data_IF_787834506193
#
_entry.id   IF_787834506193
#
_cell.length_a   1.000
_cell.length_b   1.000
_cell.length_c   1.000
_cell.angle_alpha   90.00
_cell.angle_beta   90.00
_cell.angle_gamma   90.00
#
_symmetry.space_group_name_H-M   'P 1'
#
loop_
_entity.id
_entity.type
_entity.pdbx_description
1 polymer ?
#
# COMPACT_ATOMS: atom_id res chain seq x y z
N UNK A 1 21.38 -17.78 51.06
CA UNK A 1 21.86 -16.55 51.31
C UNK A 1 21.95 -15.72 49.73
N UNK A 2 22.31 -16.36 48.61
CA UNK A 2 22.41 -15.57 47.94
C UNK A 2 21.13 -15.37 46.54
N UNK A 3 20.08 -16.06 46.54
CA UNK A 3 18.80 -15.65 46.01
C UNK A 3 18.19 -14.11 46.13
N UNK A 4 18.03 -13.12 47.32
CA UNK A 4 17.78 -11.64 46.97
C UNK A 4 18.80 -10.83 46.56
N UNK A 5 20.19 -10.88 46.60
CA UNK A 5 20.98 -10.55 45.83
C UNK A 5 20.88 -10.24 44.28
N UNK A 6 20.23 -11.89 43.51
CA UNK A 6 20.36 -11.87 42.16
C UNK A 6 19.00 -11.21 41.64
N UNK A 7 18.09 -11.70 42.49
CA UNK A 7 16.84 -10.36 41.86
C UNK A 7 17.00 -9.28 42.09
N UNK A 8 17.25 -8.86 43.12
CA UNK A 8 17.44 -7.48 43.19
C UNK A 8 18.36 -6.90 41.76
N UNK A 9 19.56 -7.56 41.70
CA UNK A 9 20.29 -7.09 40.63
C UNK A 9 19.40 -7.48 39.26
N UNK A 10 18.53 -8.16 38.77
CA UNK A 10 17.96 -8.42 37.88
C UNK A 10 17.02 -7.13 37.60
N UNK A 11 16.44 -6.75 38.62
CA UNK A 11 15.38 -5.71 38.63
C UNK A 11 16.29 -4.32 38.56
N UNK A 12 16.94 -3.76 39.15
CA UNK A 12 17.87 -3.00 39.13
C UNK A 12 18.49 -2.88 37.85
N UNK A 13 18.55 -3.79 36.89
CA UNK A 13 18.86 -3.88 35.56
C UNK A 13 17.84 -3.16 34.70
N UNK A 14 16.85 -4.20 34.97
CA UNK A 14 15.37 -4.60 34.09
C UNK A 14 15.36 -2.89 33.94
N UNK A 15 15.00 -1.90 35.35
CA UNK A 15 14.94 -0.38 35.71
C UNK A 15 15.99 0.19 34.81
N UNK A 16 17.20 0.07 35.13
CA UNK A 16 18.31 1.21 34.08
C UNK A 16 17.66 0.31 32.88
N UNK A 17 17.32 -0.33 32.07
CA UNK A 17 17.07 -0.23 30.75
C UNK A 17 15.70 0.17 30.77
N UNK A 18 14.82 0.37 31.33
CA UNK A 18 13.30 0.77 31.31
C UNK A 18 13.23 1.92 30.96
N UNK A 19 14.07 2.87 31.69
CA UNK A 19 14.49 4.01 31.87
C UNK A 19 15.29 4.59 30.37
N UNK A 20 16.47 3.98 30.07
CA UNK A 20 16.72 4.03 28.84
C UNK A 20 15.64 3.67 27.84
N UNK A 21 15.11 2.99 27.84
CA UNK A 21 13.94 2.83 26.45
C UNK A 21 12.68 3.95 26.69
N UNK A 22 12.32 4.46 27.61
CA UNK A 22 11.32 5.91 27.47
C UNK A 22 12.72 7.27 26.91
N UNK A 23 13.55 7.43 27.52
CA UNK A 23 14.69 8.64 27.15
C UNK A 23 14.80 8.14 25.31
N UNK A 24 15.08 7.32 24.74
CA UNK A 24 14.94 6.48 23.17
C UNK A 24 13.72 7.17 22.69
N UNK A 25 12.57 6.63 22.92
CA UNK A 25 11.20 6.55 22.80
C UNK A 25 10.67 8.14 22.73
N UNK A 26 11.37 8.82 23.66
CA UNK A 26 11.31 10.50 23.62
C UNK A 26 12.11 11.24 22.39
N UNK A 27 13.20 10.38 22.64
CA UNK A 27 14.06 11.24 21.61
C UNK A 27 13.39 11.30 19.99
N UNK A 28 12.76 9.49 19.55
CA UNK A 28 12.23 9.50 18.83
C UNK A 28 10.99 10.14 18.52
N UNK A 29 9.65 10.47 19.54
CA UNK A 29 9.12 11.21 19.42
C UNK A 29 9.23 12.37 18.99
N UNK A 30 10.20 12.97 19.06
CA UNK A 30 10.64 14.38 19.06
C UNK A 30 10.97 14.50 17.45
N UNK A 31 11.39 13.60 16.56
CA UNK A 31 11.46 13.63 15.36
C UNK A 31 10.21 13.84 14.13
N UNK A 32 10.82 14.35 13.02
CA UNK A 32 9.84 14.51 12.22
C UNK A 32 9.27 13.52 11.15
N UNK A 33 7.93 13.31 10.89
CA UNK A 33 6.88 13.89 11.34
C UNK A 33 6.68 14.01 12.40
N UNK A 34 5.64 15.15 13.23
CA UNK A 34 5.46 14.89 14.45
C UNK A 34 4.11 13.61 14.58
N UNK A 35 4.42 13.35 16.00
CA UNK A 35 3.70 11.73 16.06
C UNK A 35 4.19 10.46 15.95
N UNK A 36 5.27 10.58 14.98
CA UNK A 36 5.97 9.44 15.04
C UNK A 36 6.27 8.45 16.25
N UNK A 37 6.73 7.45 16.74
CA UNK A 37 6.78 6.29 17.53
C UNK A 37 5.85 7.00 18.64
N UNK A 38 4.79 6.75 18.39
CA UNK A 38 3.57 6.91 19.49
C UNK A 38 2.94 5.66 19.18
N UNK A 39 2.63 5.15 20.39
CA UNK A 39 2.15 3.77 20.71
C UNK A 39 0.76 3.26 20.47
N UNK A 40 -0.06 4.55 19.96
CA UNK A 40 -1.66 4.50 19.89
C UNK A 40 -2.02 5.83 19.48
N UNK A 41 -3.01 5.74 18.83
CA UNK A 41 -3.14 7.25 17.65
C UNK A 41 -3.77 8.22 18.72
N UNK A 42 -3.87 7.66 20.19
CA UNK A 42 -4.83 9.06 20.70
C UNK A 42 -2.97 9.78 21.57
N UNK A 43 -1.86 8.57 21.74
CA UNK A 43 -0.81 9.27 21.67
C UNK A 43 -0.13 10.02 20.46
N UNK A 44 -0.24 9.50 19.30
CA UNK A 44 0.04 10.12 18.02
C UNK A 44 -0.67 11.92 17.96
N UNK A 45 -1.86 11.56 18.22
CA UNK A 45 -2.50 13.06 18.09
C UNK A 45 -2.42 13.73 18.97
N UNK A 46 -1.97 13.62 20.66
CA UNK A 46 -1.60 14.44 21.69
C UNK A 46 -0.15 15.04 21.31
N UNK A 47 0.69 14.20 20.34
CA UNK A 47 1.66 14.23 20.43
C UNK A 47 1.94 15.32 19.57
N UNK A 48 1.05 15.89 18.25
CA UNK A 48 0.56 16.96 17.46
C UNK A 48 0.32 18.07 18.23
N UNK A 49 -0.95 17.77 18.82
CA UNK A 49 -1.34 18.74 19.47
C UNK A 49 -0.52 19.36 20.77
N UNK A 50 0.62 18.63 21.33
CA UNK A 50 1.49 19.49 21.87
C UNK A 50 2.61 20.38 21.47
N UNK A 51 2.78 20.06 20.12
CA UNK A 51 3.78 20.78 19.53
C UNK A 51 2.96 22.45 18.81
N UNK A 52 1.53 22.31 18.81
CA UNK A 52 0.92 23.37 18.24
C UNK A 52 0.87 24.92 18.84
N UNK A 53 1.80 25.26 18.71
CA UNK A 53 2.17 27.14 19.22
C UNK A 53 0.65 27.95 19.19
N UNK A 54 -0.41 27.91 18.31
CA UNK A 54 -1.27 29.03 18.68
C UNK A 54 -2.71 28.52 19.28
N UNK A 55 -2.64 27.51 20.19
CA UNK A 55 -3.43 27.45 21.21
C UNK A 55 -2.85 27.36 22.98
N UNK A 56 -3.59 27.78 24.05
CA UNK A 56 -3.11 28.12 25.12
C UNK A 56 -3.00 26.68 25.73
N UNK A 57 -2.74 26.54 27.10
CA UNK A 57 -2.95 25.55 27.62
C UNK A 57 -4.31 25.10 28.30
N UNK A 58 -5.21 25.89 28.57
CA UNK A 58 -6.71 25.17 28.62
C UNK A 58 -7.15 24.52 27.50
N UNK A 59 -7.15 25.15 26.19
CA UNK A 59 -7.54 24.60 25.02
C UNK A 59 -6.87 23.39 24.93
N UNK A 60 -5.38 23.25 25.48
CA UNK A 60 -4.69 21.84 25.07
C UNK A 60 -5.14 20.82 25.85
N UNK A 61 -5.75 21.27 27.15
CA UNK A 61 -6.19 20.64 28.05
C UNK A 61 -7.55 19.43 27.37
N UNK A 62 -8.33 20.66 27.26
CA UNK A 62 -9.67 20.45 26.31
C UNK A 62 -9.63 19.38 25.66
N UNK A 63 -8.84 19.63 24.59
CA UNK A 63 -8.38 18.93 23.21
C UNK A 63 -8.31 17.12 23.63
N UNK A 64 -7.23 17.20 24.43
CA UNK A 64 -6.81 15.94 25.23
C UNK A 64 -8.13 15.35 26.08
N UNK A 65 -8.71 16.18 26.55
CA UNK A 65 -9.87 15.34 26.99
C UNK A 65 -10.66 14.99 26.41
N UNK A 66 -10.93 15.54 25.12
CA UNK A 66 -11.60 14.96 23.99
C UNK A 66 -11.07 13.82 23.43
N UNK A 67 -9.60 13.53 22.76
CA UNK A 67 -9.17 12.56 22.54
C UNK A 67 -9.06 11.41 23.48
N UNK A 68 -9.04 11.40 24.77
CA UNK A 68 -8.99 10.27 25.57
C UNK A 68 -10.38 9.75 25.76
N UNK A 69 -11.21 10.66 25.96
CA UNK A 69 -12.75 10.17 25.96
C UNK A 69 -13.64 10.54 25.10
N UNK A 70 -13.73 11.05 24.35
CA UNK A 70 -14.47 11.37 23.36
C UNK A 70 -14.42 11.54 21.95
N UNK A 71 -13.70 10.46 21.14
CA UNK A 71 -12.70 10.95 20.13
C UNK A 71 -14.15 9.35 19.44
N UNK A 72 -15.10 8.56 19.69
CA UNK A 72 -16.15 8.35 19.04
C UNK A 72 -17.41 9.12 19.18
N UNK A 73 -17.49 10.15 19.75
CA UNK A 73 -18.42 11.32 19.99
C UNK A 73 -18.52 12.12 18.93
N UNK A 74 -16.69 12.68 18.70
CA UNK A 74 -16.44 13.11 17.78
C UNK A 74 -16.55 13.14 16.09
N UNK A 75 -16.59 11.74 16.05
CA UNK A 75 -16.99 10.91 14.86
C UNK A 75 -18.48 11.05 14.54
N UNK A 76 -19.47 10.78 15.73
CA UNK A 76 -20.56 11.03 15.11
C UNK A 76 -21.48 12.49 15.29
N UNK A 77 -21.02 13.40 15.41
CA UNK A 77 -20.91 14.58 15.33
C UNK A 77 -22.15 15.21 16.22
N UNK A 78 -21.53 14.67 17.69
CA UNK A 78 -22.54 15.13 18.80
C UNK A 78 -21.68 16.08 19.62
N UNK A 79 -22.19 17.25 18.84
CA UNK A 79 -21.79 18.50 19.50
C UNK A 79 -22.25 19.05 21.05
N UNK A 80 -23.66 19.00 21.04
CA UNK A 80 -24.64 19.29 22.37
C UNK A 80 -24.32 18.23 23.72
N UNK A 81 -23.51 16.92 23.16
CA UNK A 81 -23.52 16.14 24.13
C UNK A 81 -22.16 16.31 24.63
N UNK A 82 -21.28 16.54 23.88
CA UNK A 82 -19.85 16.98 24.02
C UNK A 82 -20.09 18.27 25.02
N UNK A 83 -20.33 19.58 24.63
CA UNK A 83 -20.68 20.69 25.36
C UNK A 83 -21.11 20.34 26.48
N UNK A 84 -21.95 19.39 26.79
CA UNK A 84 -22.31 19.20 28.02
C UNK A 84 -22.05 18.50 29.09
N UNK A 85 -21.05 17.26 28.71
CA UNK A 85 -20.29 16.64 29.38
C UNK A 85 -18.82 17.76 29.68
N UNK A 86 -18.53 18.60 28.47
CA UNK A 86 -17.36 19.13 28.74
C UNK A 86 -17.31 20.32 29.51
N UNK A 87 -18.73 20.61 29.71
CA UNK A 87 -18.79 22.05 30.82
C UNK A 87 -18.64 22.76 30.21
N UNK A 88 -18.33 23.39 28.36
CA UNK A 88 -17.93 24.04 27.68
C UNK A 88 -18.85 24.62 26.67
N UNK A 89 -18.74 25.87 26.05
CA UNK A 89 -19.89 26.35 24.92
C UNK A 89 -19.41 25.52 23.60
N UNK A 90 -20.71 25.32 23.25
CA UNK A 90 -20.65 24.41 22.33
C UNK A 90 -19.73 24.85 20.74
N UNK A 91 -19.82 26.03 20.83
CA UNK A 91 -18.84 26.64 19.71
C UNK A 91 -17.34 26.49 19.95
N UNK A 92 -16.55 26.61 21.72
CA UNK A 92 -15.49 25.94 21.77
C UNK A 92 -15.14 24.44 21.49
N UNK A 93 -16.32 23.60 21.54
CA UNK A 93 -16.25 22.46 21.35
C UNK A 93 -15.91 22.15 19.48
N UNK A 94 -16.54 22.80 19.20
CA UNK A 94 -16.70 23.03 17.59
C UNK A 94 -15.22 23.37 17.19
N UNK A 95 -14.76 24.31 17.64
CA UNK A 95 -13.62 25.20 17.13
C UNK A 95 -12.51 23.73 17.64
N UNK A 96 -12.22 23.09 18.86
CA UNK A 96 -11.27 22.11 19.42
C UNK A 96 -11.52 20.68 18.79
N UNK A 97 -12.54 20.52 17.91
CA UNK A 97 -12.82 18.97 17.07
C UNK A 97 -12.39 19.92 15.38
N UNK A 98 -12.46 20.80 15.23
CA UNK A 98 -11.90 21.19 14.07
C UNK A 98 -10.72 21.04 13.88
N UNK A 99 -10.21 21.58 14.89
CA UNK A 99 -8.06 21.64 15.47
C UNK A 99 -7.87 20.10 15.25
N UNK A 100 -8.96 18.80 15.94
CA UNK A 100 -8.17 17.79 15.88
C UNK A 100 -8.54 16.75 14.44
N UNK A 101 -9.57 17.44 13.83
CA UNK A 101 -9.74 16.60 12.33
C UNK A 101 -8.53 17.05 11.40
N UNK A 102 -7.67 18.12 11.45
CA UNK A 102 -6.61 18.85 10.98
C UNK A 102 -5.89 18.01 11.11
N UNK A 103 -5.16 17.20 12.30
CA UNK A 103 -4.39 16.34 12.86
C UNK A 103 -4.14 14.84 12.15
N UNK A 104 -3.39 14.65 11.52
CA UNK A 104 -3.28 13.14 10.94
C UNK A 104 -2.81 12.05 11.99
N UNK A 105 -3.33 11.24 11.66
CA UNK A 105 -3.97 10.26 13.08
C UNK A 105 -2.49 8.72 12.19
N UNK A 106 -1.87 8.87 11.11
CA UNK A 106 -0.94 7.89 10.65
C UNK A 106 0.00 8.72 9.76
N UNK A 107 1.15 9.63 10.33
CA UNK A 107 2.06 11.17 9.68
C UNK A 107 2.70 10.55 8.92
N UNK A 108 3.23 8.92 8.53
CA UNK A 108 4.16 8.42 8.15
C UNK A 108 3.73 7.95 6.79
N UNK A 109 1.95 8.17 6.35
CA UNK A 109 1.58 7.11 5.25
C UNK A 109 2.23 7.77 4.16
N UNK A 110 2.40 8.81 3.33
CA UNK A 110 3.19 9.79 2.37
C UNK A 110 4.57 8.96 2.33
N UNK A 111 4.95 8.69 3.15
CA UNK A 111 6.67 8.68 3.31
C UNK A 111 6.72 6.97 2.82
N UNK A 112 5.73 6.38 1.40
CA UNK A 112 6.21 5.00 1.47
C UNK A 112 7.16 5.01 0.42
N UNK A 113 8.26 4.39 1.18
CA UNK A 113 9.43 3.87 -0.12
C UNK A 113 9.58 2.46 -0.28
N UNK A 114 8.42 1.77 -0.10
CA UNK A 114 8.20 0.40 -0.90
C UNK A 114 8.07 0.30 -2.16
N UNK A 115 7.88 -0.74 -3.08
CA UNK A 115 7.67 -1.15 -4.19
C UNK A 115 6.64 -0.67 -5.11
N UNK A 116 6.80 -0.33 -6.32
CA UNK A 116 5.42 0.26 -6.89
C UNK A 116 4.75 -0.93 -6.82
N UNK A 117 2.99 -0.01 -6.54
CA UNK A 117 2.32 -1.01 -6.27
C UNK A 117 1.70 -1.91 -7.67
N UNK A 118 2.41 -3.07 -7.86
CA UNK A 118 2.28 -4.16 -9.04
C UNK A 118 0.93 -4.38 -9.15
N UNK A 119 0.21 -3.60 -9.97
CA UNK A 119 -1.08 -4.00 -11.09
C UNK A 119 -1.02 -5.10 -11.36
N UNK A 120 -1.70 -6.46 -11.50
CA UNK A 120 -1.61 -7.23 -12.31
C UNK A 120 -2.41 -6.49 -13.52
N UNK A 121 -1.69 -6.96 -14.93
CA UNK A 121 -2.09 -6.95 -16.22
C UNK A 121 -2.10 -8.30 -16.64
N UNK A 122 -3.96 -7.76 -17.05
CA UNK A 122 -4.24 -9.30 -17.70
C UNK A 122 -3.92 -9.80 -18.91
N UNK A 123 -3.71 -10.74 -19.39
CA UNK A 123 -4.11 -11.70 -20.60
C UNK A 123 -4.84 -11.02 -21.88
N UNK A 124 -6.08 -10.70 -21.40
CA UNK A 124 -7.22 -10.40 -21.60
C UNK A 124 -8.11 -9.87 -21.04
N UNK A 125 -9.23 -9.43 -21.88
CA UNK A 125 -10.26 -8.35 -21.53
C UNK A 125 -11.74 -9.02 -21.95
N UNK A 126 -12.30 -8.93 -21.44
CA UNK A 126 -13.94 -9.67 -21.76
C UNK A 126 -14.23 -7.91 -22.04
N UNK A 127 -15.04 -7.67 -22.71
CA UNK A 127 -16.49 -6.56 -22.67
C UNK A 127 -17.36 -7.09 -23.48
N UNK A 128 -18.67 -5.77 -23.26
CA UNK A 128 -20.09 -5.96 -23.83
C UNK A 128 -20.25 -5.18 -24.92
N UNK A 129 -20.22 -5.64 -26.11
CA UNK A 129 -20.08 -4.20 -27.26
C UNK A 129 -21.50 -4.89 -27.95
N UNK A 130 -22.30 -4.29 -28.19
CA UNK A 130 -23.78 -4.09 -28.86
C UNK A 130 -24.62 -5.88 -28.49
N UNK A 131 -24.53 -5.55 -27.07
CA UNK A 131 -25.40 -6.91 -26.39
C UNK A 131 -24.53 -7.88 -26.29
N UNK A 132 -23.17 -8.14 -27.04
CA UNK A 132 -22.37 -9.79 -27.00
C UNK A 132 -21.03 -9.70 -26.30
N UNK A 133 -21.05 -10.47 -25.08
CA UNK A 133 -19.44 -10.49 -24.80
C UNK A 133 -18.41 -10.68 -25.71
N UNK A 134 -17.21 -10.11 -26.09
CA UNK A 134 -16.37 -10.14 -26.67
C UNK A 134 -14.92 -10.56 -25.71
N UNK A 135 -13.85 -11.32 -26.36
CA UNK A 135 -12.68 -11.68 -25.77
C UNK A 135 -11.65 -10.60 -26.27
N UNK A 136 -11.34 -9.86 -25.91
CA UNK A 136 -10.33 -8.40 -26.39
C UNK A 136 -8.69 -8.77 -25.77
N UNK A 137 -7.71 -9.68 -26.65
CA UNK A 137 -6.38 -10.12 -25.84
C UNK A 137 -5.51 -8.85 -25.65
N UNK A 138 -4.90 -9.29 -24.27
CA UNK A 138 -4.05 -7.70 -24.63
C UNK A 138 -2.56 -8.15 -25.65
N UNK A 139 -2.68 -7.31 -26.35
CA UNK A 139 -1.09 -7.94 -27.43
C UNK A 139 -0.49 -6.90 -27.23
N UNK A 140 -0.55 -5.72 -26.29
CA UNK A 140 0.93 -5.11 -25.83
C UNK A 140 1.83 -5.66 -24.92
N UNK A 141 1.21 -6.85 -24.22
CA UNK A 141 2.46 -7.26 -23.27
C UNK A 141 3.16 -8.49 -23.93
N UNK A 142 2.76 -8.95 -25.57
CA UNK A 142 4.01 -10.05 -25.91
C UNK A 142 5.00 -9.11 -26.50
N UNK A 143 6.41 -9.50 -26.27
CA UNK A 143 7.16 -9.20 -27.41
C UNK A 143 6.89 -9.21 -28.61
N UNK A 144 7.19 -8.11 -29.92
CA UNK A 144 6.92 -8.45 -30.94
C UNK A 144 8.31 -8.75 -31.63
N UNK A 145 7.90 -10.13 -31.55
CA UNK A 145 9.41 -11.09 -32.20
C UNK A 145 9.45 -11.17 -33.64
N UNK A 146 10.46 -11.10 -34.70
CA UNK A 146 11.09 -11.11 -35.57
C UNK A 146 12.38 -11.59 -35.95
N UNK A 147 12.25 -12.50 -37.11
CA UNK A 147 13.43 -12.62 -37.70
C UNK A 147 13.88 -11.84 -38.95
N UNK A 148 15.02 -11.79 -38.91
CA UNK A 148 15.78 -10.09 -40.02
C UNK A 148 16.24 -11.20 -40.77
N UNK A 149 15.75 -11.38 -41.98
CA UNK A 149 15.98 -12.34 -43.14
C UNK A 149 17.28 -11.81 -43.79
N UNK A 150 17.28 -10.68 -44.16
CA UNK A 150 18.56 -10.22 -44.63
C UNK A 150 19.65 -9.99 -43.92
N UNK A 151 19.84 -10.01 -42.52
CA UNK A 151 21.12 -10.15 -41.96
C UNK A 151 21.63 -11.68 -42.01
N UNK A 152 20.70 -12.40 -41.88
CA UNK A 152 21.11 -13.81 -41.73
C UNK A 152 22.03 -14.60 -43.29
N UNK A 153 20.84 -13.91 -44.16
CA UNK A 153 21.57 -14.10 -45.38
C UNK A 153 23.18 -13.72 -45.71
N UNK A 154 23.26 -12.37 -45.35
CA UNK A 154 24.83 -12.25 -45.39
C UNK A 154 26.08 -12.82 -44.56
N UNK A 155 25.43 -13.44 -43.55
CA UNK A 155 26.38 -13.81 -42.48
C UNK A 155 26.20 -15.56 -43.45
N UNK A 156 25.92 -16.24 -43.85
CA UNK A 156 25.48 -17.66 -44.30
C UNK A 156 26.22 -17.36 -45.57
N UNK A 157 26.56 -16.55 -46.13
CA UNK A 157 27.27 -16.23 -47.31
C UNK A 157 29.29 -16.22 -47.48
N UNK A 158 29.47 -15.97 -45.84
CA UNK A 158 30.38 -15.69 -45.16
C UNK A 158 31.37 -17.08 -44.50
N UNK A 159 30.69 -17.55 -43.97
CA UNK A 159 31.31 -18.56 -43.21
C UNK A 159 30.37 -19.98 -43.22
N UNK A 160 31.00 -21.58 -43.78
CA UNK A 160 29.80 -22.26 -43.42
C UNK A 160 29.76 -22.96 -42.13
N UNK A 161 30.78 -23.14 -41.51
CA UNK A 161 30.35 -23.60 -39.89
C UNK A 161 29.32 -22.22 -39.02
N UNK A 162 29.55 -21.19 -39.38
CA UNK A 162 28.60 -20.63 -38.70
C UNK A 162 27.38 -20.25 -39.48
N UNK A 163 27.20 -20.52 -40.74
CA UNK A 163 25.82 -21.00 -41.01
C UNK A 163 24.98 -22.05 -41.16
N UNK A 164 25.71 -23.17 -40.32
CA UNK A 164 24.75 -24.54 -39.92
C UNK A 164 24.44 -23.67 -38.63
N UNK A 165 25.27 -23.14 -37.72
CA UNK A 165 25.09 -22.83 -36.27
C UNK A 165 23.70 -22.11 -36.13
N UNK A 166 23.65 -20.86 -37.41
CA UNK A 166 22.68 -19.86 -37.42
C UNK A 166 21.43 -20.14 -37.96
N UNK A 167 21.30 -21.40 -39.07
CA UNK A 167 20.17 -22.22 -39.08
C UNK A 167 19.20 -22.98 -37.87
N UNK A 168 20.13 -23.82 -37.21
CA UNK A 168 19.53 -24.56 -36.20
C UNK A 168 18.97 -23.48 -35.10
N UNK A 169 19.72 -21.89 -34.87
CA UNK A 169 19.09 -21.27 -33.99
C UNK A 169 17.82 -20.23 -34.58
N UNK A 170 17.71 -20.33 -35.95
CA UNK A 170 16.31 -19.68 -37.03
C UNK A 170 15.29 -20.87 -36.34
N UNK A 171 15.50 -22.24 -36.72
CA UNK A 171 14.62 -23.10 -36.49
C UNK A 171 14.11 -22.94 -34.79
N UNK A 172 14.64 -22.37 -34.20
CA UNK A 172 14.36 -22.72 -32.83
C UNK A 172 13.83 -21.39 -32.38
N UNK A 173 14.24 -20.37 -32.89
CA UNK A 173 13.17 -18.85 -33.17
C UNK A 173 12.06 -18.83 -33.50
N UNK A 174 11.95 -19.71 -35.00
CA UNK A 174 10.60 -19.92 -35.80
C UNK A 174 9.75 -20.81 -34.54
N UNK A 175 10.09 -21.70 -34.14
CA UNK A 175 9.39 -22.40 -32.84
C UNK A 175 8.90 -21.55 -31.68
N UNK A 176 9.66 -20.65 -31.18
CA UNK A 176 9.36 -20.20 -30.45
C UNK A 176 8.12 -18.93 -30.66
N UNK A 177 8.16 -18.33 -32.18
CA UNK A 177 7.06 -17.31 -32.05
C UNK A 177 5.90 -18.14 -32.48
N UNK A 178 5.78 -19.39 -33.29
CA UNK A 178 4.85 -20.41 -33.43
C UNK A 178 4.27 -20.73 -32.46
N UNK A 179 4.87 -20.78 -30.97
CA UNK A 179 4.05 -20.96 -29.69
C UNK A 179 3.78 -20.41 -28.99
N UNK A 180 4.33 -19.17 -29.12
CA UNK A 180 3.37 -17.73 -28.61
C UNK A 180 2.05 -17.89 -29.10
N UNK A 181 2.25 -17.25 -30.82
CA UNK A 181 0.88 -17.75 -30.93
C UNK A 181 0.01 -18.90 -30.73
N UNK A 182 0.17 -20.13 -30.81
CA UNK A 182 -0.64 -21.21 -30.71
C UNK A 182 -1.10 -20.72 -28.84
N UNK A 183 -0.24 -20.45 -28.28
CA UNK A 183 -0.87 -20.12 -26.55
C UNK A 183 -1.96 -18.68 -26.78
N UNK A 184 -1.65 -17.92 -27.42
CA UNK A 184 -2.77 -16.54 -27.62
C UNK A 184 -3.97 -17.26 -27.87
N UNK A 185 -3.90 -18.33 -29.38
CA UNK A 185 -5.00 -18.71 -29.84
C UNK A 185 -5.43 -20.09 -29.06
N UNK A 186 -5.03 -20.47 -28.05
CA UNK A 186 -5.76 -21.57 -27.28
C UNK A 186 -6.34 -20.62 -26.05
N UNK A 187 -5.72 -19.62 -25.44
CA UNK A 187 -6.30 -19.09 -24.42
C UNK A 187 -7.69 -17.81 -25.30
N UNK A 188 -7.51 -17.71 -26.02
CA UNK A 188 -8.91 -16.81 -26.88
C UNK A 188 -9.75 -18.45 -26.72
N UNK A 189 -9.81 -19.35 -27.63
CA UNK A 189 -11.11 -20.23 -27.15
C UNK A 189 -11.38 -20.95 -26.14
N UNK A 190 -10.56 -20.99 -24.59
CA UNK A 190 -10.39 -20.94 -23.88
C UNK A 190 -11.77 -20.20 -23.05
N UNK A 191 -11.01 -18.38 -23.27
CA UNK A 191 -12.08 -17.96 -22.59
C UNK A 191 -13.38 -17.55 -23.56
N UNK A 192 -13.37 -17.64 -24.60
CA UNK A 192 -14.63 -18.12 -25.25
C UNK A 192 -15.91 -18.98 -24.35
N UNK A 193 -14.81 -20.10 -24.65
CA UNK A 193 -15.75 -21.13 -23.87
C UNK A 193 -17.00 -21.09 -22.50
N UNK A 194 -15.85 -20.08 -22.19
CA UNK A 194 -15.59 -19.82 -20.44
C UNK A 194 -16.83 -18.92 -20.63
N UNK A 195 -16.96 -17.86 -21.41
CA UNK A 195 -18.18 -17.15 -21.49
C UNK A 195 -19.30 -17.59 -21.95
N UNK A 196 -19.09 -18.49 -22.83
CA UNK A 196 -20.88 -19.34 -23.29
C UNK A 196 -21.12 -20.10 -21.69
N UNK A 197 -20.11 -20.71 -21.22
CA UNK A 197 -20.00 -21.15 -20.20
C UNK A 197 -20.78 -20.73 -18.97
N UNK A 198 -20.65 -19.75 -18.29
CA UNK A 198 -20.39 -18.97 -17.39
C UNK A 198 -21.30 -17.59 -17.61
N UNK A 199 -22.18 -17.38 -18.80
CA UNK A 199 -23.18 -15.97 -19.34
C UNK A 199 -23.71 -15.46 -17.88
N UNK A 200 -24.91 -16.09 -17.18
CA UNK A 200 -25.23 -15.80 -15.97
C UNK A 200 -24.18 -15.06 -15.02
N UNK A 201 -23.22 -15.31 -14.99
CA UNK A 201 -21.78 -14.68 -14.47
C UNK A 201 -21.85 -13.29 -14.51
N UNK A 202 -21.51 -13.30 -16.02
CA UNK A 202 -20.87 -11.86 -16.85
C UNK A 202 -22.15 -10.76 -16.83
N UNK A 203 -23.85 -11.82 -16.59
CA UNK A 203 -24.65 -10.86 -16.94
C UNK A 203 -25.35 -10.06 -15.14
N UNK A 204 -25.14 -11.02 -14.62
CA UNK A 204 -26.11 -10.86 -13.19
C UNK A 204 -24.58 -10.68 -11.91
N UNK A 205 -23.58 -10.62 -12.28
CA UNK A 205 -22.59 -10.23 -10.87
C UNK A 205 -22.94 -10.93 -9.84
#
# INVERSE_FOLDING_TARGET
MNFDLDVSYKQQQKLVMTQQMKISINILQGFDPVGIAAKDIKQCLKLQVKDLQFINEKERKHIYKIIDNYILDVAEGKLEELSSKMKIEEDEVKRYIDIIKKLEPKPSRGFYIGDEIKYIIPDAEIKKENGQYIVLMNDEILPKISINKELIESIVLKDKESASYIQKNIIKAEVLIKSIEERKKTLLRILEKILIKQESFFENG
#
